data_IF_901978963563
#
_entry.id   IF_901978963563
#
_cell.length_a   1.000
_cell.length_b   1.000
_cell.length_c   1.000
_cell.angle_alpha   90.00
_cell.angle_beta   90.00
_cell.angle_gamma   90.00
#
_symmetry.space_group_name_H-M   'P 1'
#
loop_
_entity.id
_entity.type
_entity.pdbx_description
1 polymer ?
#
# COMPACT_ATOMS: atom_id res chain seq x y z
N UNK A 1 25.93 15.00 -31.06
CA UNK A 1 24.54 15.07 -30.81
C UNK A 1 23.56 13.56 -30.67
N UNK A 2 23.85 12.58 -31.60
CA UNK A 2 23.11 11.34 -31.09
C UNK A 2 22.96 10.89 -29.53
N UNK A 3 24.57 10.90 -28.60
CA UNK A 3 24.14 10.66 -27.39
C UNK A 3 23.13 11.85 -26.53
N UNK A 4 22.51 12.79 -26.52
CA UNK A 4 21.94 13.76 -25.94
C UNK A 4 20.36 12.92 -25.77
N UNK A 5 19.76 12.11 -27.11
CA UNK A 5 18.81 11.99 -27.13
C UNK A 5 18.56 10.54 -26.42
N UNK A 6 19.57 9.99 -25.79
CA UNK A 6 19.33 8.64 -25.32
C UNK A 6 18.72 8.72 -23.85
N UNK A 7 18.68 9.80 -22.95
CA UNK A 7 18.20 10.01 -21.86
C UNK A 7 17.12 11.01 -21.69
N UNK A 8 16.25 11.11 -22.77
CA UNK A 8 15.05 12.00 -23.29
C UNK A 8 13.62 11.14 -22.80
N UNK A 9 14.16 9.83 -22.17
CA UNK A 9 13.06 8.71 -22.08
C UNK A 9 12.94 7.97 -20.56
N UNK A 10 13.79 8.67 -19.72
CA UNK A 10 13.67 8.19 -18.29
C UNK A 10 11.93 9.14 -18.35
N UNK A 11 10.87 7.25 -17.98
CA UNK A 11 9.42 7.46 -18.15
C UNK A 11 9.05 8.12 -17.20
N UNK A 12 8.24 9.25 -17.33
CA UNK A 12 7.79 9.62 -16.44
C UNK A 12 6.14 9.19 -16.02
N UNK A 13 6.15 7.86 -15.39
CA UNK A 13 4.93 6.56 -15.95
C UNK A 13 4.40 7.10 -14.04
N UNK A 14 3.44 7.88 -14.05
CA UNK A 14 1.98 7.93 -12.82
C UNK A 14 1.02 7.94 -13.09
N UNK A 15 -0.08 6.58 -13.69
CA UNK A 15 -0.90 6.55 -14.38
C UNK A 15 -1.81 7.12 -12.97
N UNK A 16 -2.57 7.74 -13.58
CA UNK A 16 -3.65 8.17 -12.80
C UNK A 16 -5.21 8.11 -13.98
N UNK A 17 -6.49 7.48 -13.07
CA UNK A 17 -7.77 7.21 -13.41
C UNK A 17 -8.33 8.32 -12.80
N UNK A 18 -9.69 8.58 -13.66
CA UNK A 18 -11.07 9.26 -12.96
C UNK A 18 -12.04 9.12 -12.76
N UNK A 19 -12.62 9.71 -12.05
CA UNK A 19 -13.86 8.98 -11.43
C UNK A 19 -15.03 10.28 -11.73
N UNK A 20 -16.06 9.52 -12.33
CA UNK A 20 -17.46 10.34 -12.84
C UNK A 20 -18.45 10.04 -11.58
N UNK A 21 -18.76 11.15 -10.89
CA UNK A 21 -19.93 10.61 -10.07
C UNK A 21 -21.18 9.90 -10.73
N UNK A 22 -21.64 8.90 -10.07
CA UNK A 22 -22.83 8.74 -10.07
C UNK A 22 -24.02 8.49 -8.98
N UNK A 23 -24.93 8.59 -8.05
CA UNK A 23 -25.37 8.76 -7.31
C UNK A 23 -26.16 7.62 -7.05
N UNK A 24 -26.59 6.91 -5.72
CA UNK A 24 -27.64 6.31 -5.44
C UNK A 24 -27.83 5.78 -4.14
N UNK A 25 -29.43 6.50 -3.76
CA UNK A 25 -30.10 6.64 -2.58
C UNK A 25 -31.21 5.52 -2.26
N UNK A 26 -31.43 5.23 -0.92
CA UNK A 26 -32.73 4.77 -0.03
C UNK A 26 -33.07 3.32 -0.14
N UNK A 27 -32.95 2.72 0.63
CA UNK A 27 -34.31 2.02 1.29
C UNK A 27 -33.94 1.04 2.35
N UNK A 28 -34.24 1.20 3.67
CA UNK A 28 -35.00 0.18 4.76
C UNK A 28 -35.10 0.87 6.09
N UNK A 29 -36.51 0.79 6.38
CA UNK A 29 -37.53 1.22 7.33
C UNK A 29 -38.37 0.78 8.11
N UNK A 30 -37.69 -0.87 8.04
CA UNK A 30 -38.52 -2.28 8.50
C UNK A 30 -37.82 -2.86 9.84
N UNK A 31 -36.62 -2.36 9.98
CA UNK A 31 -35.55 -3.70 11.02
C UNK A 31 -35.60 -3.11 12.36
N UNK A 32 -35.82 -1.91 12.60
CA UNK A 32 -35.82 -1.42 14.02
C UNK A 32 -36.19 -1.72 15.32
N UNK A 33 -37.23 -2.51 15.09
CA UNK A 33 -38.39 -2.59 16.29
C UNK A 33 -37.93 -3.98 16.95
N UNK A 34 -37.29 -5.07 16.18
CA UNK A 34 -36.94 -6.20 15.93
C UNK A 34 -35.81 -6.30 16.70
N UNK A 35 -34.57 -5.53 16.11
CA UNK A 35 -33.46 -5.49 16.67
C UNK A 35 -33.09 -4.24 18.07
N UNK A 36 -34.51 -3.57 18.51
CA UNK A 36 -34.33 -3.19 19.99
C UNK A 36 -34.61 -4.17 21.03
N UNK A 37 -35.48 -4.87 20.97
CA UNK A 37 -35.94 -6.54 22.10
C UNK A 37 -34.77 -7.39 22.11
N UNK A 38 -33.92 -7.21 20.77
CA UNK A 38 -32.61 -8.76 21.67
C UNK A 38 -31.62 -7.76 21.57
N UNK A 39 -31.15 -6.68 21.75
CA UNK A 39 -30.16 -5.72 22.56
C UNK A 39 -30.43 -5.52 23.94
N UNK A 40 -31.62 -5.51 24.36
CA UNK A 40 -31.64 -5.27 25.94
C UNK A 40 -31.26 -6.94 26.59
N UNK A 41 -31.92 -7.45 26.23
CA UNK A 41 -32.23 -9.45 26.60
C UNK A 41 -30.16 -9.31 26.86
N UNK A 42 -29.48 -9.33 25.22
CA UNK A 42 -28.13 -9.44 25.36
C UNK A 42 -27.16 -8.28 26.08
N UNK A 43 -27.63 -6.69 26.82
CA UNK A 43 -27.12 -6.22 27.32
C UNK A 43 -27.03 -6.77 28.69
N UNK A 44 -28.26 -7.52 29.35
CA UNK A 44 -28.11 -7.83 30.75
C UNK A 44 -27.45 -9.26 30.73
N UNK A 45 -27.40 -9.93 29.92
CA UNK A 45 -26.61 -11.09 29.64
C UNK A 45 -24.99 -10.83 29.97
N UNK A 46 -24.90 -9.87 28.97
CA UNK A 46 -23.38 -9.02 28.86
C UNK A 46 -22.94 -8.76 30.45
N UNK A 47 -24.04 -8.15 30.78
CA UNK A 47 -23.05 -7.52 32.33
C UNK A 47 -23.10 -8.56 33.54
N UNK A 48 -23.78 -9.63 33.25
CA UNK A 48 -23.51 -10.70 34.08
C UNK A 48 -22.14 -11.39 33.91
N UNK A 49 -21.88 -11.28 32.75
CA UNK A 49 -20.49 -12.12 32.27
C UNK A 49 -19.22 -10.96 32.46
N UNK A 50 -19.48 -9.58 32.42
CA UNK A 50 -18.40 -8.78 32.63
C UNK A 50 -17.91 -8.59 34.42
N UNK A 51 -18.95 -9.27 34.73
CA UNK A 51 -18.41 -9.17 36.74
C UNK A 51 -16.95 -10.03 37.54
N UNK A 52 -17.07 -11.36 36.30
CA UNK A 52 -16.33 -12.36 36.33
C UNK A 52 -14.79 -13.02 35.33
N UNK A 53 -14.41 -11.97 34.37
CA UNK A 53 -12.66 -11.99 33.94
C UNK A 53 -12.99 -11.23 32.87
N UNK A 54 -11.17 -10.87 33.74
CA UNK A 54 -10.45 -9.48 32.59
C UNK A 54 -10.63 -9.53 31.17
N UNK A 55 -10.98 -8.91 30.33
CA UNK A 55 -10.33 -8.54 28.95
C UNK A 55 -10.86 -9.28 27.89
N UNK A 56 -12.16 -10.24 27.46
CA UNK A 56 -12.11 -10.58 26.32
C UNK A 56 -12.55 -9.82 25.39
N UNK A 57 -12.57 -10.00 23.69
CA UNK A 57 -12.67 -9.52 23.05
C UNK A 57 -14.25 -11.06 22.50
N UNK A 58 -15.25 -10.64 22.72
CA UNK A 58 -16.57 -11.54 22.22
C UNK A 58 -17.06 -11.19 20.98
N UNK A 59 -17.09 -11.81 19.64
CA UNK A 59 -17.14 -11.84 18.85
C UNK A 59 -18.96 -12.71 18.63
N UNK A 60 -20.01 -12.15 18.55
CA UNK A 60 -21.22 -12.63 18.58
C UNK A 60 -21.80 -13.02 16.84
N UNK A 61 -21.70 -14.37 16.61
CA UNK A 61 -22.40 -14.33 15.13
C UNK A 61 -23.85 -15.13 15.48
N UNK A 62 -24.69 -14.73 14.70
CA UNK A 62 -26.07 -15.58 15.11
C UNK A 62 -26.37 -16.19 13.59
N UNK A 63 -26.47 -17.55 13.56
CA UNK A 63 -27.29 -18.28 12.08
C UNK A 63 -28.60 -18.46 12.44
N UNK A 64 -29.26 -18.31 11.50
CA UNK A 64 -30.93 -18.92 11.52
C UNK A 64 -30.89 -19.94 10.25
N UNK A 65 -31.06 -21.15 10.83
CA UNK A 65 -31.34 -22.48 9.98
C UNK A 65 -32.83 -22.69 10.09
N UNK A 66 -33.39 -22.15 8.70
CA UNK A 66 -35.02 -23.11 8.89
C UNK A 66 -35.22 -24.64 7.74
N UNK A 67 -35.37 -25.67 8.31
CA UNK A 67 -35.79 -26.67 7.43
C UNK A 67 -37.19 -26.93 7.54
N UNK A 68 -37.50 -26.68 6.15
CA UNK A 68 -39.15 -27.19 5.80
C UNK A 68 -39.10 -28.67 5.64
N UNK A 69 -39.50 -29.48 6.88
CA UNK A 69 -40.31 -30.74 6.80
C UNK A 69 -41.50 -30.89 7.46
N UNK A 70 -42.34 -31.06 6.92
CA UNK A 70 -43.96 -31.12 6.86
C UNK A 70 -44.01 -31.15 7.98
N UNK A 71 -44.70 -30.21 8.93
CA UNK A 71 -45.09 -30.07 10.15
C UNK A 71 -44.80 -29.69 11.39
N UNK A 72 -44.57 -28.72 11.64
CA UNK A 72 -43.57 -27.66 12.32
C UNK A 72 -42.31 -26.82 12.53
N UNK A 73 -42.37 -26.01 11.94
CA UNK A 73 -41.13 -24.76 11.81
C UNK A 73 -40.48 -24.50 13.36
N UNK A 74 -39.17 -25.39 13.36
CA UNK A 74 -38.67 -24.96 14.45
C UNK A 74 -37.59 -24.47 14.12
N UNK A 75 -37.30 -23.38 14.44
CA UNK A 75 -36.56 -22.03 14.14
C UNK A 75 -35.16 -22.54 15.06
N UNK A 76 -34.06 -23.34 14.77
CA UNK A 76 -33.21 -23.54 15.61
C UNK A 76 -32.30 -22.34 15.38
N UNK A 77 -31.68 -21.17 16.98
CA UNK A 77 -30.55 -19.92 16.74
C UNK A 77 -29.62 -20.72 17.00
N UNK A 78 -28.48 -20.92 16.32
CA UNK A 78 -27.18 -20.93 16.76
C UNK A 78 -26.42 -19.56 17.17
N UNK A 79 -25.68 -19.30 18.46
CA UNK A 79 -24.94 -18.67 18.50
C UNK A 79 -23.67 -18.96 19.05
N UNK A 80 -23.17 -18.74 17.97
CA UNK A 80 -21.41 -19.13 18.07
C UNK A 80 -20.70 -17.70 19.05
N UNK A 81 -19.53 -18.15 19.62
CA UNK A 81 -19.62 -17.31 20.88
C UNK A 81 -17.74 -17.66 20.67
N UNK A 82 -17.21 -16.65 19.71
CA UNK A 82 -15.72 -16.72 19.63
C UNK A 82 -14.99 -15.81 20.62
N UNK A 83 -13.94 -16.29 21.02
CA UNK A 83 -13.21 -16.09 22.48
C UNK A 83 -12.25 -16.31 21.89
N UNK A 84 -11.15 -14.79 21.43
CA UNK A 84 -9.83 -15.02 21.52
C UNK A 84 -8.98 -14.17 22.78
N UNK A 85 -7.86 -15.44 22.92
CA UNK A 85 -7.25 -14.69 24.04
C UNK A 85 -5.90 -14.42 23.31
N UNK A 86 -5.39 -13.19 23.85
CA UNK A 86 -4.09 -13.06 23.53
C UNK A 86 -3.35 -13.85 24.36
N UNK A 87 -2.51 -14.71 24.06
CA UNK A 87 -1.03 -14.66 24.52
C UNK A 87 -0.13 -16.19 24.06
N UNK A 88 1.17 -14.94 24.05
CA UNK A 88 2.56 -15.49 23.38
C UNK A 88 2.46 -17.23 23.78
N UNK A 89 3.10 -17.80 22.49
CA UNK A 89 4.05 -19.03 22.34
C UNK A 89 2.27 -20.31 22.81
N UNK A 90 2.29 -21.21 21.53
CA UNK A 90 0.79 -22.10 21.26
C UNK A 90 -0.44 -21.15 20.86
N UNK A 91 -1.08 -21.11 19.72
CA UNK A 91 -1.97 -20.96 19.39
C UNK A 91 -2.99 -22.08 19.43
N UNK A 92 -3.89 -21.89 20.13
CA UNK A 92 -5.13 -22.91 20.85
C UNK A 92 -6.15 -21.71 20.71
N UNK A 93 -7.37 -21.90 19.23
CA UNK A 93 -8.42 -21.03 19.47
C UNK A 93 -9.62 -22.24 19.80
N UNK A 94 -10.85 -21.94 20.83
CA UNK A 94 -11.55 -22.18 21.32
C UNK A 94 -13.10 -22.09 20.54
N UNK A 95 -13.57 -22.95 19.76
CA UNK A 95 -14.85 -23.06 19.18
C UNK A 95 -15.82 -24.10 20.33
N UNK A 96 -16.96 -22.91 21.08
CA UNK A 96 -18.04 -23.29 22.39
C UNK A 96 -19.24 -23.47 21.50
N UNK A 97 -19.79 -24.35 21.10
CA UNK A 97 -21.36 -24.68 20.50
C UNK A 97 -22.26 -24.47 21.54
N UNK A 98 -23.15 -24.00 21.95
CA UNK A 98 -24.52 -23.99 22.64
C UNK A 98 -25.59 -24.80 21.90
N UNK A 99 -26.13 -25.01 22.82
CA UNK A 99 -27.46 -25.88 21.87
C UNK A 99 -28.35 -25.55 23.25
N UNK A 100 -29.61 -24.88 22.36
CA UNK A 100 -30.66 -24.05 23.30
C UNK A 100 -31.45 -25.03 23.52
N UNK A 101 -31.75 -26.31 22.75
CA UNK A 101 -32.52 -27.36 23.35
C UNK A 101 -32.74 -28.31 24.59
N UNK A 102 -31.19 -28.21 24.87
CA UNK A 102 -30.63 -29.33 25.57
C UNK A 102 -29.63 -28.43 26.61
N UNK A 103 -28.96 -27.19 26.64
CA UNK A 103 -28.41 -26.78 27.85
C UNK A 103 -27.14 -27.09 28.08
N UNK A 104 -26.42 -27.71 27.33
CA UNK A 104 -25.36 -28.60 27.07
C UNK A 104 -24.12 -27.60 26.20
N UNK A 105 -23.04 -27.35 26.58
CA UNK A 105 -21.72 -26.88 25.73
C UNK A 105 -20.98 -27.94 25.29
N UNK A 106 -20.45 -28.25 24.11
CA UNK A 106 -19.59 -28.61 23.37
C UNK A 106 -18.55 -27.96 23.04
N UNK A 107 -17.26 -28.35 23.59
CA UNK A 107 -16.28 -27.86 23.04
C UNK A 107 -15.11 -28.79 21.84
N UNK A 108 -14.98 -28.60 20.78
CA UNK A 108 -14.61 -29.31 19.93
C UNK A 108 -12.97 -28.72 19.80
N UNK A 109 -11.64 -29.49 20.25
CA UNK A 109 -10.26 -28.92 19.99
C UNK A 109 -10.16 -29.49 18.74
N UNK A 110 -9.69 -29.22 17.93
CA UNK A 110 -9.27 -29.00 16.53
C UNK A 110 -7.67 -28.31 16.57
N UNK A 111 -6.62 -28.99 17.11
CA UNK A 111 -5.20 -28.47 16.82
C UNK A 111 -4.92 -28.22 15.18
N UNK A 112 -5.70 -26.99 14.80
CA UNK A 112 -5.66 -26.18 13.35
C UNK A 112 -3.82 -25.57 13.67
N UNK A 113 -2.99 -26.60 13.23
CA UNK A 113 -1.75 -25.57 12.43
C UNK A 113 -1.56 -24.50 11.64
N UNK A 114 -1.80 -23.70 12.13
CA UNK A 114 -2.35 -22.24 11.26
C UNK A 114 -0.38 -22.33 10.79
N UNK A 115 -0.49 -22.83 9.43
CA UNK A 115 0.75 -22.24 8.63
C UNK A 115 0.67 -20.99 8.78
N UNK A 116 1.91 -20.25 8.95
CA UNK A 116 2.44 -18.70 8.90
C UNK A 116 1.68 -18.19 7.37
N UNK A 117 1.09 -17.42 7.32
CA UNK A 117 0.80 -17.33 6.29
C UNK A 117 1.30 -16.24 5.30
N UNK A 118 1.81 -16.29 3.91
CA UNK A 118 2.78 -15.42 3.12
C UNK A 118 1.97 -14.72 3.10
N UNK A 119 3.08 -13.05 3.78
CA UNK A 119 2.34 -11.74 2.81
C UNK A 119 2.47 -11.49 1.75
N UNK A 120 1.59 -11.12 1.57
CA UNK A 120 1.01 -10.37 -0.22
C UNK A 120 1.43 -8.88 0.36
N UNK A 121 2.44 -8.32 -0.76
CA UNK A 121 1.70 -6.98 -1.54
C UNK A 121 0.43 -6.27 -1.76
N UNK A 122 -0.58 -7.78 -2.18
CA UNK A 122 -2.05 -6.97 -2.50
C UNK A 122 -2.65 -7.57 -1.26
N UNK A 123 -2.79 -7.60 -0.29
CA UNK A 123 -3.48 -7.55 0.85
C UNK A 123 -3.99 -6.14 1.58
N UNK A 124 -5.30 -6.56 1.54
CA UNK A 124 -6.23 -5.57 2.07
C UNK A 124 -5.83 -5.09 3.72
N UNK A 125 -5.57 -4.39 3.93
CA UNK A 125 -5.05 -3.11 5.05
C UNK A 125 -6.05 -2.33 5.55
N UNK A 126 -6.62 -3.02 6.72
CA UNK A 126 -7.22 -1.95 7.41
C UNK A 126 -9.08 -1.77 7.38
N UNK A 127 -9.38 -1.42 7.81
CA UNK A 127 -10.70 -1.49 7.73
C UNK A 127 -11.69 -0.48 7.04
N UNK A 128 -12.26 -0.95 6.44
CA UNK A 128 -13.32 -0.29 5.44
C UNK A 128 -14.30 0.97 6.16
N UNK A 129 -14.51 2.36 5.55
CA UNK A 129 -15.48 3.05 6.36
C UNK A 129 -16.46 3.46 5.49
N UNK A 130 -17.56 4.04 6.15
CA UNK A 130 -18.35 5.09 5.63
C UNK A 130 -18.30 5.49 4.50
N UNK A 131 -18.96 5.53 3.44
CA UNK A 131 -18.86 6.64 1.69
C UNK A 131 -18.94 7.74 2.42
N UNK A 132 -19.67 8.18 3.49
CA UNK A 132 -20.15 9.69 3.91
C UNK A 132 -18.95 10.26 4.60
N UNK A 133 -18.06 9.16 5.45
CA UNK A 133 -17.08 9.95 6.03
C UNK A 133 -15.50 9.23 5.16
N UNK A 134 -15.42 8.81 3.95
CA UNK A 134 -14.67 8.81 2.20
C UNK A 134 -14.95 10.22 2.28
N UNK A 135 -16.33 10.46 1.71
CA UNK A 135 -16.29 11.71 0.74
C UNK A 135 -15.80 13.19 1.55
N UNK A 136 -15.85 13.14 2.79
CA UNK A 136 -15.15 14.00 3.55
C UNK A 136 -13.84 13.99 3.87
N UNK A 137 -13.47 12.67 4.17
CA UNK A 137 -11.54 12.91 3.92
C UNK A 137 -11.17 12.98 2.60
N UNK A 138 -11.87 12.66 1.94
CA UNK A 138 -11.32 13.23 0.31
C UNK A 138 -11.62 14.71 -0.07
N UNK A 139 -12.35 15.18 0.81
CA UNK A 139 -12.32 17.19 0.49
C UNK A 139 -11.25 17.23 1.33
N UNK A 140 -10.58 17.13 2.65
CA UNK A 140 -9.30 17.49 3.39
C UNK A 140 -8.12 17.18 2.54
N UNK A 141 -8.31 16.27 1.67
CA UNK A 141 -6.90 15.87 0.68
C UNK A 141 -6.54 16.34 -0.20
N UNK A 142 -7.62 16.59 -0.86
CA UNK A 142 -7.80 17.81 -2.35
C UNK A 142 -7.71 19.95 -1.79
N UNK A 143 -8.00 19.71 -0.28
CA UNK A 143 -7.98 21.18 -0.48
C UNK A 143 -5.88 20.94 0.24
N UNK A 144 -5.38 19.74 0.87
CA UNK A 144 -4.20 20.07 1.53
C UNK A 144 -3.19 19.60 0.00
N UNK A 145 -3.81 19.39 -1.37
CA UNK A 145 -3.10 19.24 -2.42
C UNK A 145 -2.96 20.10 -3.57
N UNK A 146 -4.13 21.14 -2.96
CA UNK A 146 -4.17 22.59 -3.98
C UNK A 146 -4.22 22.34 -5.55
N UNK A 147 -5.10 20.97 -5.55
CA UNK A 147 -5.51 20.19 -6.91
C UNK A 147 -5.02 21.94 -8.25
N UNK A 148 -4.13 22.29 -8.10
CA UNK A 148 -3.70 22.96 -9.52
C UNK A 148 -2.70 22.60 -10.83
N UNK A 149 -3.11 22.43 -12.27
CA UNK A 149 -2.49 21.93 -13.19
C UNK A 149 -1.47 22.39 -13.64
N UNK A 150 -0.26 21.55 -13.62
CA UNK A 150 1.28 22.11 -14.08
C UNK A 150 1.59 21.71 -14.58
N UNK A 151 1.95 21.53 -15.79
CA UNK A 151 3.62 20.78 -16.94
C UNK A 151 4.97 21.27 -16.65
N UNK A 152 5.75 20.43 -15.96
CA UNK A 152 6.87 20.83 -15.70
C UNK A 152 8.25 19.56 -16.51
N UNK A 153 8.73 19.79 -17.99
CA UNK A 153 9.48 18.93 -18.57
C UNK A 153 10.36 19.36 -17.69
N UNK A 154 11.20 18.24 -17.61
CA UNK A 154 12.73 18.39 -17.18
C UNK A 154 13.63 17.26 -17.43
N UNK A 155 14.96 17.27 -17.35
CA UNK A 155 16.45 16.51 -18.11
C UNK A 155 17.07 16.89 -16.82
N UNK A 156 17.81 15.63 -16.45
CA UNK A 156 18.77 15.20 -15.40
C UNK A 156 19.83 16.21 -15.32
N UNK A 157 20.56 16.57 -16.74
CA UNK A 157 21.46 17.56 -16.75
C UNK A 157 20.56 18.78 -16.26
N UNK A 158 19.94 19.67 -15.96
CA UNK A 158 19.06 21.06 -16.22
C UNK A 158 18.49 20.78 -14.54
N UNK A 159 18.56 20.20 -13.81
CA UNK A 159 18.46 20.40 -12.51
C UNK A 159 18.90 19.28 -11.48
N UNK A 160 19.08 19.40 -9.99
CA UNK A 160 19.19 18.99 -9.04
C UNK A 160 18.40 17.89 -8.29
N UNK A 161 18.84 16.52 -8.70
CA UNK A 161 18.09 15.41 -8.39
C UNK A 161 18.63 14.70 -6.73
N UNK A 162 18.02 14.44 -5.97
CA UNK A 162 17.99 13.38 -5.28
C UNK A 162 17.57 11.96 -5.65
N UNK A 163 18.77 10.94 -5.46
CA UNK A 163 18.17 9.51 -5.92
C UNK A 163 17.80 8.16 -4.89
N UNK A 164 17.22 7.11 -5.03
CA UNK A 164 16.30 6.74 -4.25
C UNK A 164 16.49 5.10 -4.69
N UNK A 165 16.27 4.32 -4.73
CA UNK A 165 15.64 2.72 -4.97
C UNK A 165 14.17 2.51 -5.09
N UNK A 166 13.74 2.39 -6.51
CA UNK A 166 12.43 1.77 -6.56
C UNK A 166 12.27 0.45 -5.75
N UNK A 167 10.99 0.30 -4.69
CA UNK A 167 10.72 -0.88 -4.15
C UNK A 167 9.48 -1.30 -4.85
N UNK A 168 9.57 -2.55 -4.57
CA UNK A 168 8.45 -3.50 -5.16
C UNK A 168 7.38 -3.69 -4.34
N UNK A 169 6.49 -2.64 -4.19
CA UNK A 169 5.61 -2.17 -3.33
C UNK A 169 4.15 -1.69 -3.69
N UNK A 170 3.11 -1.41 -2.71
CA UNK A 170 1.65 -0.92 -3.47
C UNK A 170 2.10 0.94 -2.42
N UNK A 171 1.86 1.67 -3.15
CA UNK A 171 1.87 2.75 -2.96
C UNK A 171 0.40 3.17 -2.01
N UNK A 172 0.39 3.72 -1.37
CA UNK A 172 -0.37 4.23 -0.59
C UNK A 172 -0.08 5.54 0.25
N UNK A 173 -0.90 6.70 0.06
CA UNK A 173 -0.71 7.60 0.88
C UNK A 173 -1.66 7.09 2.65
N UNK A 174 -1.17 7.85 3.33
CA UNK A 174 -1.12 7.91 5.28
C UNK A 174 -1.83 9.80 5.17
N UNK A 175 -3.00 9.25 5.77
CA UNK A 175 -4.13 10.38 6.79
C UNK A 175 -3.78 9.96 8.22
N UNK A 176 -3.20 10.93 8.42
CA UNK A 176 -2.56 10.78 10.24
C UNK A 176 -4.15 11.91 11.09
N UNK A 177 -4.57 11.21 12.15
CA UNK A 177 -5.77 11.77 12.83
C UNK A 177 -5.48 11.51 14.32
N UNK A 178 -6.43 12.22 15.30
CA UNK A 178 -5.58 12.33 16.41
C UNK A 178 -6.67 10.73 16.90
N UNK A 179 -6.99 9.73 16.37
CA UNK A 179 -7.52 8.61 16.68
C UNK A 179 -7.34 7.55 15.71
N UNK A 180 -6.14 8.01 14.87
CA UNK A 180 -5.18 6.46 14.18
C UNK A 180 -5.08 6.99 12.76
N UNK A 181 -4.79 6.60 11.80
CA UNK A 181 -4.67 6.74 10.20
C UNK A 181 -5.30 6.00 9.26
N UNK A 182 -5.14 6.46 8.37
CA UNK A 182 -6.07 6.12 7.10
C UNK A 182 -5.25 5.91 6.25
N UNK A 183 -5.08 4.30 5.55
CA UNK A 183 -4.15 4.29 4.29
C UNK A 183 -5.28 4.51 3.31
N UNK A 184 -4.90 5.34 1.91
CA UNK A 184 -5.32 5.67 1.21
C UNK A 184 -4.59 5.18 -0.04
N UNK A 185 -5.29 3.91 -0.96
CA UNK A 185 -4.48 3.34 -2.01
C UNK A 185 -4.81 4.49 -3.45
N UNK A 186 -4.16 4.07 -4.50
CA UNK A 186 -4.41 3.97 -6.04
C UNK A 186 -5.87 4.85 -6.49
N UNK A 187 -6.88 4.19 -6.03
CA UNK A 187 -8.46 4.28 -6.03
C UNK A 187 -8.86 5.64 -5.24
N UNK A 188 -8.24 6.13 -4.50
CA UNK A 188 -8.78 6.76 -3.73
C UNK A 188 -9.47 6.07 -2.51
N UNK A 189 -9.75 4.97 -1.84
CA UNK A 189 -10.28 4.24 -0.94
C UNK A 189 -9.87 4.13 0.19
N UNK A 190 -10.41 4.71 1.11
CA UNK A 190 -9.54 5.11 2.46
C UNK A 190 -10.20 3.46 3.47
N UNK A 191 -8.95 3.08 4.00
CA UNK A 191 -8.85 2.42 4.86
C UNK A 191 -8.17 2.49 6.38
N UNK A 192 -9.07 2.47 7.03
CA UNK A 192 -8.66 3.20 8.79
C UNK A 192 -7.66 1.63 9.33
N UNK A 193 -6.86 2.43 10.14
CA UNK A 193 -5.61 1.47 10.69
C UNK A 193 -5.22 2.18 11.83
N UNK A 194 -5.66 1.89 12.67
CA UNK A 194 -5.69 2.01 14.52
C UNK A 194 -3.71 2.14 15.14
N UNK A 195 -3.23 3.56 14.17
CA UNK A 195 -1.86 3.58 14.90
C UNK A 195 -1.36 4.67 15.57
N UNK A 196 -0.72 5.50 16.28
CA UNK A 196 -0.48 6.43 17.27
C UNK A 196 1.03 7.06 16.49
N UNK A 197 0.45 8.22 16.38
CA UNK A 197 1.38 9.39 15.68
C UNK A 197 1.72 10.17 16.49
N UNK A 198 2.43 10.55 17.33
CA UNK A 198 2.67 11.54 18.28
C UNK A 198 3.70 12.75 17.38
N UNK A 199 3.16 13.89 18.32
CA UNK A 199 3.61 15.01 17.85
C UNK A 199 5.18 15.44 18.71
N UNK A 200 5.91 16.23 18.00
CA UNK A 200 7.21 16.67 18.36
C UNK A 200 6.81 17.17 19.64
N UNK A 201 7.91 17.51 21.10
CA UNK A 201 7.37 17.60 22.54
C UNK A 201 7.58 18.92 22.25
N UNK A 202 6.98 20.05 23.13
CA UNK A 202 7.33 21.35 22.75
C UNK A 202 7.60 21.73 24.14
N UNK A 203 8.49 22.31 25.07
CA UNK A 203 8.75 23.01 26.37
C UNK A 203 7.21 23.71 26.86
N UNK A 204 6.49 23.39 26.27
CA UNK A 204 5.08 25.03 26.34
C UNK A 204 3.56 23.28 26.96
N UNK A 205 3.45 22.74 28.13
CA UNK A 205 3.29 21.44 28.52
C UNK A 205 1.72 21.29 28.21
N UNK A 206 0.63 21.71 26.97
CA UNK A 206 -0.45 21.44 26.62
C UNK A 206 -1.34 21.70 25.12
N UNK A 207 -0.53 20.99 23.72
CA UNK A 207 -0.85 20.96 22.79
C UNK A 207 -0.75 19.99 21.70
N UNK A 208 -2.17 19.14 22.14
CA UNK A 208 -2.24 17.83 21.01
C UNK A 208 -1.30 16.76 21.43
N UNK A 209 -1.37 15.77 21.63
CA UNK A 209 -0.42 14.59 22.20
C UNK A 209 -0.42 13.70 20.72
N UNK A 210 -1.29 14.12 19.54
CA UNK A 210 -1.08 13.52 18.26
C UNK A 210 -0.96 14.35 17.09
N UNK A 211 -0.64 14.06 15.78
CA UNK A 211 -0.83 14.39 14.48
C UNK A 211 -2.61 14.96 14.41
N UNK A 212 -2.52 15.77 13.67
CA UNK A 212 -3.93 16.62 13.37
C UNK A 212 -4.21 16.58 11.73
N UNK A 213 -4.56 15.55 10.82
CA UNK A 213 -4.59 15.52 9.36
C UNK A 213 -3.43 15.82 9.13
N UNK A 214 -2.28 15.40 9.27
CA UNK A 214 -0.99 14.95 8.56
C UNK A 214 -1.03 13.86 7.49
N UNK A 215 -0.74 14.67 6.11
CA UNK A 215 -0.34 13.68 5.15
C UNK A 215 0.90 13.19 4.48
N UNK A 216 1.05 12.35 4.56
CA UNK A 216 1.88 11.72 3.55
C UNK A 216 2.12 10.47 2.23
N UNK A 217 2.97 10.53 1.89
CA UNK A 217 3.05 10.13 0.54
C UNK A 217 4.20 8.59 0.63
N UNK A 218 3.90 7.36 0.59
CA UNK A 218 4.87 6.13 0.44
C UNK A 218 4.40 5.04 0.14
N UNK A 219 4.85 4.20 0.33
CA UNK A 219 4.99 2.63 -0.09
C UNK A 219 5.02 1.71 0.69
N UNK A 220 4.03 0.69 0.78
CA UNK A 220 4.06 -0.38 1.76
C UNK A 220 4.70 -1.59 0.85
N UNK A 221 5.85 -2.22 1.73
CA UNK A 221 6.85 -3.10 1.46
C UNK A 221 6.66 -4.16 2.49
N UNK A 222 6.50 -5.70 1.70
CA UNK A 222 6.98 -6.94 2.60
C UNK A 222 8.54 -7.17 2.66
N UNK A 223 9.49 -6.59 4.01
CA UNK A 223 10.68 -7.18 4.59
C UNK A 223 10.63 -8.62 4.57
N UNK A 224 11.58 -9.21 3.91
CA UNK A 224 12.17 -10.63 4.84
C UNK A 224 13.47 -10.59 5.42
N UNK A 225 13.28 -10.99 7.07
CA UNK A 225 13.71 -10.68 7.63
C UNK A 225 15.40 -11.79 7.65
N UNK A 226 16.68 -11.25 7.39
CA UNK A 226 17.66 -12.12 6.91
C UNK A 226 17.52 -12.87 8.21
N UNK A 227 18.13 -14.04 8.36
CA UNK A 227 17.85 -15.46 8.88
C UNK A 227 16.43 -16.00 9.63
N UNK A 228 15.77 -15.41 9.57
CA UNK A 228 14.45 -15.94 10.10
C UNK A 228 13.37 -16.37 8.38
N UNK A 229 13.18 -15.63 7.77
CA UNK A 229 12.67 -15.84 6.60
C UNK A 229 11.29 -14.91 6.98
N UNK A 230 11.26 -14.34 8.52
CA UNK A 230 9.74 -14.28 8.82
C UNK A 230 10.11 -12.33 8.07
N UNK A 231 8.36 -12.78 7.41
CA UNK A 231 7.69 -11.48 6.57
C UNK A 231 7.24 -10.29 7.98
N UNK A 232 7.66 -9.04 7.02
CA UNK A 232 6.92 -8.06 7.82
C UNK A 232 7.19 -6.68 6.96
N UNK A 233 5.33 -6.13 7.28
CA UNK A 233 5.26 -5.34 6.79
C UNK A 233 5.98 -3.94 6.95
N UNK A 234 6.43 -3.27 6.06
CA UNK A 234 6.95 -1.66 5.97
C UNK A 234 6.30 -0.77 5.50
N UNK A 235 6.31 0.30 6.01
CA UNK A 235 5.93 1.58 5.60
C UNK A 235 7.05 2.87 5.21
N UNK A 236 7.18 2.63 3.63
CA UNK A 236 8.30 3.58 3.45
C UNK A 236 7.91 4.65 2.89
N UNK A 237 7.59 6.13 3.84
CA UNK A 237 7.41 6.87 3.88
C UNK A 237 8.56 8.38 2.80
N UNK A 238 8.48 8.64 1.48
CA UNK A 238 8.96 9.17 1.03
C UNK A 238 9.12 10.89 0.21
N UNK A 239 7.77 11.29 1.12
CA UNK A 239 7.24 12.36 0.64
C UNK A 239 5.92 13.12 1.89
N UNK A 240 6.04 14.26 2.07
CA UNK A 240 4.87 14.89 3.32
C UNK A 240 4.54 16.28 2.50
N UNK A 241 3.33 15.84 2.08
CA UNK A 241 2.23 17.04 1.75
C UNK A 241 1.65 18.05 2.79
N UNK A 242 1.33 17.33 3.63
CA UNK A 242 0.91 18.68 5.07
C UNK A 242 1.17 17.80 6.16
N UNK A 243 1.12 18.90 7.03
CA UNK A 243 1.46 18.66 8.85
C UNK A 243 0.44 19.75 9.20
N UNK A 244 -0.30 18.69 10.32
CA UNK A 244 -1.35 19.42 10.77
C UNK A 244 -2.83 20.31 10.32
N UNK A 245 -2.81 19.69 9.49
CA UNK A 245 -3.74 20.33 8.73
C UNK A 245 -3.12 21.52 7.63
N UNK A 246 -2.13 21.92 7.56
CA UNK A 246 -1.31 23.11 6.89
C UNK A 246 -0.80 22.20 5.96
N UNK A 247 -0.72 22.98 4.43
CA UNK A 247 -0.32 22.45 3.36
C UNK A 247 0.96 22.77 3.08
N UNK A 248 2.05 22.21 2.85
CA UNK A 248 3.77 22.39 2.71
C UNK A 248 3.81 21.87 1.08
N UNK A 249 3.13 21.60 0.33
CA UNK A 249 3.53 21.40 -1.00
C UNK A 249 3.73 22.26 -2.06
N UNK A 250 4.10 23.33 -1.50
CA UNK A 250 4.92 24.21 -2.23
C UNK A 250 6.44 24.34 -1.95
N UNK A 251 6.53 23.69 -1.22
CA UNK A 251 8.06 23.54 -0.18
C UNK A 251 9.10 23.58 -0.68
N UNK A 252 10.31 23.09 -1.32
CA UNK A 252 11.24 22.22 -1.98
C UNK A 252 11.18 20.82 -1.20
N UNK A 253 11.22 19.61 -2.37
CA UNK A 253 11.43 18.53 -1.62
C UNK A 253 12.49 18.31 -0.50
N UNK A 254 13.40 19.06 -0.79
CA UNK A 254 14.42 18.86 0.50
C UNK A 254 14.08 18.80 2.12
N UNK A 255 13.09 20.04 1.72
CA UNK A 255 12.73 20.77 2.98
C UNK A 255 11.77 19.74 3.49
N UNK A 256 10.40 19.08 2.69
CA UNK A 256 9.84 18.72 3.11
C UNK A 256 10.32 17.17 3.85
N UNK A 257 11.09 16.14 3.02
CA UNK A 257 11.90 15.15 3.23
C UNK A 257 13.03 15.47 4.72
N UNK A 258 13.62 16.85 5.34
CA UNK A 258 13.56 17.26 6.27
C UNK A 258 13.20 16.61 7.27
N UNK A 259 11.56 17.55 7.26
CA UNK A 259 10.20 17.77 7.88
C UNK A 259 9.59 16.76 8.44
N UNK A 260 9.38 15.75 7.43
CA UNK A 260 9.45 13.99 7.78
C UNK A 260 10.13 13.92 8.95
N UNK A 261 12.02 14.46 8.86
CA UNK A 261 12.44 13.27 9.47
C UNK A 261 12.03 13.24 11.29
N UNK A 262 12.29 15.06 11.09
CA UNK A 262 11.90 16.07 12.16
C UNK A 262 10.67 15.72 13.59
N UNK A 263 9.45 16.06 12.90
CA UNK A 263 8.29 15.89 13.09
C UNK A 263 7.29 14.74 12.85
N UNK A 264 7.89 13.76 12.11
CA UNK A 264 7.13 12.56 11.97
C UNK A 264 7.69 11.27 12.69
N UNK A 265 9.54 10.98 11.98
CA UNK A 265 9.71 9.93 12.63
C UNK A 265 10.14 10.22 13.69
N UNK A 266 10.73 11.04 14.07
CA UNK A 266 12.19 11.31 15.31
C UNK A 266 10.99 11.21 16.58
N UNK A 267 9.83 11.94 16.73
CA UNK A 267 9.08 12.23 17.78
C UNK A 267 8.42 10.19 18.30
N UNK A 268 8.13 9.87 16.58
CA UNK A 268 7.66 8.67 16.89
C UNK A 268 8.74 7.41 17.34
N UNK A 269 9.80 7.87 16.71
CA UNK A 269 10.71 6.61 17.52
C UNK A 269 11.70 7.54 19.14
N UNK A 270 11.46 8.04 19.29
CA UNK A 270 11.63 8.72 20.63
C UNK A 270 10.74 7.93 22.02
N UNK A 271 8.82 8.62 21.19
CA UNK A 271 8.09 7.99 22.37
C UNK A 271 7.77 6.44 22.18
N UNK A 272 8.27 6.10 21.19
CA UNK A 272 8.83 3.90 20.87
C UNK A 272 9.80 3.52 22.10
N UNK A 273 10.81 4.43 21.90
CA UNK A 273 12.38 4.13 23.04
C UNK A 273 11.77 4.16 24.67
N UNK A 274 10.70 5.55 24.89
CA UNK A 274 10.28 5.53 25.92
C UNK A 274 9.32 4.38 26.60
N UNK A 275 8.41 3.66 25.72
CA UNK A 275 7.21 2.90 25.89
C UNK A 275 7.82 1.86 26.11
N UNK A 276 9.02 1.10 25.23
CA UNK A 276 9.67 0.02 25.54
C UNK A 276 10.57 -0.25 27.26
N UNK A 277 11.11 0.78 27.78
CA UNK A 277 11.51 0.98 28.81
C UNK A 277 10.77 1.49 30.08
N UNK A 278 9.11 1.40 29.58
CA UNK A 278 8.35 1.76 30.69
C UNK A 278 7.86 0.18 31.03
N UNK A 279 7.99 0.60 32.40
CA UNK A 279 6.77 -0.54 33.56
C UNK A 279 5.22 -0.96 33.09
N UNK A 280 4.39 0.40 32.58
CA UNK A 280 3.22 -0.14 31.92
C UNK A 280 2.96 0.84 30.37
N UNK A 281 3.74 0.54 29.23
CA UNK A 281 3.17 1.10 28.63
C UNK A 281 1.51 1.53 27.95
N UNK A 282 1.27 2.50 27.71
CA UNK A 282 -0.03 3.09 27.82
C UNK A 282 -0.17 2.69 25.91
N UNK A 283 0.57 2.64 25.26
CA UNK A 283 0.53 2.13 23.91
C UNK A 283 1.73 0.78 23.56
N UNK A 284 1.35 0.24 22.64
CA UNK A 284 2.78 -0.96 22.45
C UNK A 284 2.41 -0.74 20.94
N UNK A 285 3.71 -0.25 19.83
CA UNK A 285 3.96 -0.49 19.18
C UNK A 285 4.52 -1.49 18.40
N UNK A 286 4.86 -2.60 19.14
CA UNK A 286 4.86 -3.98 18.94
C UNK A 286 3.89 -4.60 18.12
N UNK A 287 2.69 -4.31 18.63
CA UNK A 287 1.53 -4.58 18.14
C UNK A 287 0.86 -4.20 16.62
N UNK A 288 1.80 -2.65 16.19
CA UNK A 288 1.56 -2.49 15.05
C UNK A 288 1.28 -3.45 13.98
N UNK A 289 0.45 -2.79 12.95
CA UNK A 289 0.27 -3.68 11.83
C UNK A 289 1.47 -3.74 10.67
N UNK A 290 2.39 -2.62 10.92
CA UNK A 290 3.54 -2.23 10.24
C UNK A 290 4.07 -1.41 10.52
N UNK A 291 5.74 -1.49 10.30
CA UNK A 291 7.10 -0.68 11.03
C UNK A 291 6.48 0.37 9.89
N UNK A 292 7.06 1.99 10.33
CA UNK A 292 7.19 2.88 9.58
C UNK A 292 8.63 3.32 9.27
N UNK A 293 8.66 3.91 8.54
CA UNK A 293 10.61 4.13 8.35
C UNK A 293 10.20 5.37 7.08
N UNK A 294 10.73 6.10 7.25
CA UNK A 294 11.32 7.22 6.45
C UNK A 294 12.54 6.49 4.93
N UNK A 295 11.94 7.14 3.64
CA UNK A 295 12.50 6.27 3.03
C UNK A 295 13.68 6.76 2.76
N UNK A 296 14.94 6.53 2.56
CA UNK A 296 16.64 7.07 2.30
C UNK A 296 16.57 7.81 1.32
N UNK A 297 16.99 9.04 0.31
CA UNK A 297 17.42 9.76 -0.41
C UNK A 297 18.79 9.93 -0.15
N UNK A 298 19.40 9.75 -1.73
CA UNK A 298 21.18 10.06 -1.71
C UNK A 298 21.45 11.00 -2.95
N UNK A 299 22.45 12.24 -2.86
CA UNK A 299 22.79 13.06 -3.93
C UNK A 299 22.92 12.36 -4.72
N UNK A 300 23.30 12.49 -6.26
CA UNK A 300 23.15 11.58 -7.51
C UNK A 300 24.78 11.36 -7.47
N UNK A 301 25.88 12.00 -7.12
CA UNK A 301 27.39 12.03 -6.71
C UNK A 301 27.43 10.55 -5.98
N UNK A 302 26.26 9.98 -5.01
CA UNK A 302 26.78 8.87 -4.35
C UNK A 302 25.86 7.57 -4.72
N UNK A 303 24.72 7.89 -5.68
CA UNK A 303 24.37 6.34 -6.94
C UNK A 303 24.91 5.19 -7.03
N UNK A 304 26.40 5.49 -7.35
CA UNK A 304 27.00 4.03 -7.44
C UNK A 304 26.68 3.34 -5.86
N UNK A 305 27.30 4.23 -4.43
CA UNK A 305 27.13 3.65 -3.50
C UNK A 305 25.73 2.57 -3.39
N UNK A 306 24.12 3.94 -3.80
CA UNK A 306 23.31 3.32 -3.69
C UNK A 306 22.98 2.04 -4.34
N UNK A 307 23.45 1.90 -5.44
CA UNK A 307 23.28 0.78 -6.38
C UNK A 307 24.19 -0.53 -5.26
N UNK A 308 25.20 -0.59 -5.11
CA UNK A 308 26.18 -1.53 -3.72
C UNK A 308 24.99 -1.31 -2.61
N UNK A 309 23.89 -0.58 -2.34
CA UNK A 309 22.84 -0.93 -1.21
C UNK A 309 22.08 -1.71 -1.43
N UNK A 310 21.41 -1.81 -2.52
CA UNK A 310 20.40 -2.87 -3.09
C UNK A 310 20.31 -4.27 -2.73
N UNK A 311 21.33 -4.75 -2.98
CA UNK A 311 21.60 -5.85 -2.92
C UNK A 311 21.43 -6.36 -1.53
N UNK A 312 21.74 -5.37 -0.40
CA UNK A 312 21.34 -5.28 0.74
C UNK A 312 20.45 -4.99 1.86
N UNK A 313 18.72 -4.77 0.93
CA UNK A 313 17.43 -4.65 1.48
C UNK A 313 17.04 -5.45 1.52
N UNK A 314 16.10 -5.82 2.68
CA UNK A 314 15.07 -6.45 2.70
C UNK A 314 13.99 -6.64 2.08
N UNK A 315 13.96 -5.97 1.33
CA UNK A 315 12.53 -5.78 -0.04
C UNK A 315 13.45 -5.66 -1.53
N UNK A 316 12.37 -6.35 -2.08
CA UNK A 316 13.01 -6.22 -3.74
C UNK A 316 12.96 -4.85 -4.33
N UNK A 317 13.99 -4.37 -4.84
CA UNK A 317 13.95 -3.15 -5.67
C UNK A 317 14.09 -3.51 -7.65
N UNK A 318 12.92 -2.37 -8.17
CA UNK A 318 12.93 -2.57 -8.85
C UNK A 318 14.12 -1.87 -10.33
N UNK A 319 14.59 -0.61 -9.75
CA UNK A 319 15.30 0.68 -10.15
C UNK A 319 15.31 1.71 -9.22
N UNK A 320 15.94 2.52 -9.82
CA UNK A 320 15.92 3.76 -9.64
C UNK A 320 14.64 4.72 -9.53
N UNK A 321 14.51 5.93 -8.38
CA UNK A 321 13.77 6.83 -8.76
C UNK A 321 14.48 8.10 -8.54
N UNK A 322 13.98 9.14 -9.00
CA UNK A 322 14.87 10.36 -8.84
C UNK A 322 14.25 11.74 -8.78
N UNK A 323 14.17 12.06 -7.87
CA UNK A 323 13.48 13.35 -7.31
C UNK A 323 14.03 14.61 -7.25
N UNK A 324 13.86 15.54 -7.94
CA UNK A 324 14.23 16.77 -7.96
C UNK A 324 14.17 17.16 -6.42
N UNK A 325 15.56 18.25 -6.26
CA UNK A 325 15.93 18.66 -4.81
C UNK A 325 14.62 19.23 -4.15
N UNK A 326 14.81 20.83 -5.47
CA UNK A 326 13.76 22.12 -5.03
C UNK A 326 12.55 21.63 -5.37
N UNK A 327 12.28 20.90 -6.02
CA UNK A 327 10.65 20.62 -6.60
C UNK A 327 9.65 20.57 -5.66
N UNK A 328 8.41 21.51 -5.80
CA UNK A 328 7.20 21.55 -5.13
C UNK A 328 6.82 20.25 -5.22
N UNK A 329 5.97 19.77 -4.25
CA UNK A 329 4.93 18.70 -4.76
C UNK A 329 4.34 18.56 -5.52
N UNK A 330 3.77 17.54 -7.06
CA UNK A 330 2.84 17.81 -8.17
C UNK A 330 1.82 16.94 -7.56
N UNK A 331 0.70 17.12 -7.24
CA UNK A 331 -0.22 15.94 -7.77
C UNK A 331 -0.81 15.61 -9.18
N UNK A 332 -0.82 14.49 -8.99
CA UNK A 332 -1.17 13.93 -10.30
C UNK A 332 0.13 13.63 -11.01
N UNK A 333 0.57 13.93 -12.54
CA UNK A 333 1.27 13.14 -13.14
C UNK A 333 2.72 14.26 -12.64
N UNK A 334 3.70 13.87 -12.01
CA UNK A 334 4.73 15.08 -12.44
C UNK A 334 6.00 14.31 -12.91
N UNK A 335 5.91 14.94 -14.30
CA UNK A 335 7.28 15.13 -15.26
C UNK A 335 8.61 15.56 -14.85
N UNK A 336 8.90 15.56 -13.63
CA UNK A 336 10.24 15.67 -13.15
C UNK A 336 10.46 14.36 -12.14
N UNK A 337 9.70 13.44 -12.10
CA UNK A 337 9.54 12.81 -11.44
C UNK A 337 10.32 11.61 -12.50
N UNK A 338 11.31 11.03 -12.17
CA UNK A 338 12.14 9.94 -12.97
C UNK A 338 12.70 8.79 -12.66
N UNK A 339 11.73 7.49 -13.05
CA UNK A 339 11.79 6.51 -12.44
C UNK A 339 12.88 5.45 -13.89
N UNK A 340 13.89 4.87 -13.45
CA UNK A 340 14.62 3.47 -14.10
C UNK A 340 14.61 2.66 -13.83
N UNK A 341 14.02 1.61 -14.42
CA UNK A 341 13.88 0.31 -13.88
C UNK A 341 14.88 -0.71 -14.65
N UNK A 342 15.17 -1.67 -13.83
CA UNK A 342 16.28 -2.71 -14.62
C UNK A 342 15.50 -2.79 -16.00
N UNK A 343 16.12 -3.67 -16.72
CA UNK A 343 15.84 -4.02 -18.01
C UNK A 343 14.59 -5.18 -18.47
N UNK A 344 14.80 -6.18 -16.83
CA UNK A 344 13.88 -7.19 -17.28
C UNK A 344 13.20 -7.25 -16.13
N UNK A 345 12.86 -6.02 -15.53
CA UNK A 345 11.71 -5.68 -14.61
C UNK A 345 11.33 -4.71 -15.04
N UNK A 346 11.22 -4.55 -16.51
CA UNK A 346 9.41 -3.69 -17.66
C UNK A 346 9.02 -4.94 -17.89
N UNK A 347 7.25 -4.62 -17.48
CA UNK A 347 6.21 -4.96 -17.56
C UNK A 347 5.52 -4.53 -17.89
N UNK A 348 4.14 -5.36 -18.40
CA UNK A 348 2.86 -4.81 -18.94
C UNK A 348 1.63 -5.83 -18.32
N UNK A 349 1.11 -4.86 -17.71
CA UNK A 349 -0.37 -5.60 -17.22
C UNK A 349 -1.22 -6.05 -18.31
N UNK A 350 -1.62 -7.18 -18.76
CA UNK A 350 -2.26 -7.81 -19.94
C UNK A 350 -3.76 -8.34 -19.49
N UNK A 351 -5.01 -7.99 -19.55
CA UNK A 351 -6.17 -9.05 -19.48
C UNK A 351 -5.85 -10.38 -19.94
N UNK A 352 -5.83 -11.47 -19.56
CA UNK A 352 -5.44 -12.56 -20.06
C UNK A 352 -7.02 -13.81 -20.90
N UNK A 353 -7.38 -14.31 -21.78
CA UNK A 353 -8.07 -15.00 -22.17
C UNK A 353 -7.46 -16.41 -22.76
N UNK A 354 -8.29 -17.67 -22.31
CA UNK A 354 -8.09 -18.84 -22.88
C UNK A 354 -9.77 -18.96 -23.55
N UNK A 355 -9.34 -19.22 -24.93
CA UNK A 355 -10.30 -19.53 -25.63
C UNK A 355 -11.12 -21.21 -26.10
N UNK A 356 -9.63 -21.80 -26.02
CA UNK A 356 -9.94 -23.12 -25.94
C UNK A 356 -8.23 -23.36 -25.54
N UNK A 357 -7.96 -24.86 -25.73
CA UNK A 357 -7.05 -25.62 -24.84
C UNK A 357 -5.75 -25.03 -25.73
N UNK A 358 -5.64 -24.36 -27.03
CA UNK A 358 -4.24 -23.89 -27.37
C UNK A 358 -4.41 -22.76 -27.83
N UNK A 359 -5.54 -21.42 -27.33
CA UNK A 359 -5.57 -19.90 -27.64
C UNK A 359 -5.25 -19.27 -26.81
N UNK A 360 -4.61 -18.84 -26.12
CA UNK A 360 -4.23 -17.94 -25.57
C UNK A 360 -4.39 -16.62 -26.01
N UNK A 361 -4.76 -15.67 -25.61
CA UNK A 361 -4.86 -14.37 -25.91
C UNK A 361 -5.16 -13.72 -24.90
N UNK A 362 -4.04 -12.39 -25.04
CA UNK A 362 -3.84 -10.76 -24.55
C UNK A 362 -4.30 -9.60 -24.81
N UNK A 363 -5.14 -9.15 -24.09
CA UNK A 363 -5.59 -7.64 -24.59
C UNK A 363 -5.08 -6.45 -23.60
N UNK A 364 -5.51 -5.39 -24.15
CA UNK A 364 -4.70 -3.99 -23.31
C UNK A 364 -6.10 -3.18 -24.16
N UNK A 365 -6.09 -1.99 -23.02
CA UNK A 365 -6.77 -0.87 -23.80
C UNK A 365 -6.94 -0.02 -24.67
N UNK A 366 -7.57 0.51 -25.61
CA UNK A 366 -7.39 1.69 -26.55
C UNK A 366 -8.62 2.56 -26.41
N UNK A 367 -8.81 3.82 -25.53
CA UNK A 367 -9.83 4.22 -25.71
C UNK A 367 -10.80 3.64 -24.97
N UNK A 368 -10.55 3.12 -24.14
CA UNK A 368 -11.56 2.16 -23.21
C UNK A 368 -12.32 1.03 -23.45
N UNK A 369 -11.68 0.40 -24.90
CA UNK A 369 -11.85 -0.71 -25.19
C UNK A 369 -11.07 -1.81 -25.46
N UNK A 370 -11.58 -2.73 -25.19
CA UNK A 370 -10.59 -3.91 -25.38
C UNK A 370 -9.82 -4.23 -26.57
N UNK A 371 -8.60 -4.37 -26.59
CA UNK A 371 -7.95 -4.56 -27.97
C UNK A 371 -6.84 -5.60 -28.06
N UNK A 372 -7.28 -7.01 -28.99
CA UNK A 372 -6.13 -8.07 -28.97
C UNK A 372 -4.70 -7.65 -29.36
N UNK A 373 -4.23 -8.22 -28.86
CA UNK A 373 -2.29 -8.08 -29.29
C UNK A 373 -2.03 -9.44 -29.84
N UNK A 374 -2.42 -9.49 -31.14
CA UNK A 374 -2.08 -10.72 -32.06
C UNK A 374 -0.76 -10.68 -32.32
N UNK A 375 -0.49 -12.03 -32.39
CA UNK A 375 0.98 -12.54 -32.23
C UNK A 375 1.44 -12.69 -30.41
N UNK A 376 1.37 -12.19 -29.61
CA UNK A 376 1.76 -12.28 -28.72
C UNK A 376 1.36 -12.93 -28.00
N UNK A 377 2.91 -14.14 -27.61
CA UNK A 377 2.52 -15.27 -26.69
C UNK A 377 3.22 -14.73 -25.36
N UNK A 378 2.02 -15.70 -24.29
CA UNK A 378 2.50 -15.60 -22.86
C UNK A 378 3.05 -17.20 -22.49
N UNK A 379 3.85 -17.37 -21.93
CA UNK A 379 4.75 -18.32 -20.68
C UNK A 379 4.48 -18.32 -19.64
N UNK A 380 3.74 -19.48 -19.12
CA UNK A 380 3.41 -19.64 -17.60
C UNK A 380 4.36 -20.42 -17.15
N UNK A 381 5.56 -19.65 -16.88
CA UNK A 381 6.56 -20.89 -15.96
C UNK A 381 6.32 -21.37 -14.93
N UNK A 382 5.74 -20.77 -14.16
CA UNK A 382 5.07 -21.14 -12.84
C UNK A 382 4.26 -22.33 -12.53
N UNK A 383 3.94 -22.91 -13.92
CA UNK A 383 2.77 -24.58 -13.72
C UNK A 383 1.60 -24.24 -13.68
N UNK A 384 1.08 -22.85 -14.01
CA UNK A 384 -0.31 -22.39 -13.78
C UNK A 384 -1.20 -23.16 -14.95
N UNK A 385 -2.91 -23.45 -14.20
CA UNK A 385 -2.79 -23.87 -15.46
C UNK A 385 -3.90 -22.46 -16.32
N UNK A 386 -3.71 -22.51 -17.42
CA UNK A 386 -3.96 -21.02 -18.12
C UNK A 386 -5.73 -20.48 -18.18
N UNK A 387 -6.34 -22.16 -17.76
CA UNK A 387 -8.00 -22.00 -17.23
C UNK A 387 -8.39 -21.07 -16.35
N UNK A 388 -7.24 -21.38 -15.36
CA UNK A 388 -7.77 -20.23 -13.68
C UNK A 388 -7.02 -19.25 -13.76
N UNK A 389 -6.36 -18.85 -15.13
CA UNK A 389 -5.92 -17.62 -15.36
C UNK A 389 -6.70 -16.60 -16.12
N UNK A 390 -7.59 -17.38 -17.31
CA UNK A 390 -8.64 -16.81 -17.96
C UNK A 390 -9.34 -15.82 -16.83
N UNK A 391 -10.27 -14.38 -17.60
CA UNK A 391 -10.70 -13.32 -17.41
C UNK A 391 -9.74 -13.01 -16.17
N UNK A 392 -8.62 -13.34 -15.58
CA UNK A 392 -8.00 -12.05 -14.81
C UNK A 392 -6.54 -11.23 -15.49
N UNK A 393 -6.61 -10.12 -14.93
CA UNK A 393 -4.99 -9.34 -15.21
C UNK A 393 -3.83 -9.55 -14.78
N UNK A 394 -2.85 -10.51 -15.53
CA UNK A 394 -1.75 -10.72 -15.10
C UNK A 394 -0.57 -9.91 -15.80
N UNK A 395 0.29 -9.55 -15.05
CA UNK A 395 1.77 -8.89 -14.95
C UNK A 395 2.62 -9.92 -15.76
N UNK A 396 2.90 -9.16 -17.39
CA UNK A 396 3.91 -10.16 -17.35
C UNK A 396 5.34 -9.17 -18.32
N UNK A 397 6.64 -9.96 -18.09
CA UNK A 397 7.47 -9.14 -18.74
C UNK A 397 7.95 -9.62 -19.69
N UNK A 398 8.54 -9.37 -20.71
CA UNK A 398 9.44 -9.33 -22.04
C UNK A 398 10.62 -9.91 -21.94
N UNK A 399 10.43 -11.34 -23.16
CA UNK A 399 11.71 -12.21 -22.97
C UNK A 399 12.29 -11.69 -24.10
N UNK A 400 13.10 -10.89 -24.37
CA UNK A 400 13.91 -10.75 -25.82
C UNK A 400 14.76 -11.54 -26.29
N UNK A 401 14.94 -12.98 -25.37
CA UNK A 401 16.09 -14.53 -26.27
C UNK A 401 14.37 -14.92 -26.85
N UNK A 402 13.59 -15.19 -25.98
CA UNK A 402 12.59 -16.09 -26.60
C UNK A 402 11.46 -15.47 -27.33
N UNK A 403 11.28 -14.43 -27.17
CA UNK A 403 10.47 -13.50 -27.94
C UNK A 403 8.69 -13.48 -27.46
N UNK A 404 9.11 -14.11 -26.19
CA UNK A 404 7.83 -14.53 -25.23
C UNK A 404 7.60 -13.36 -24.26
N UNK A 405 5.84 -13.15 -23.72
CA UNK A 405 5.73 -12.68 -22.73
C UNK A 405 5.85 -13.96 -21.05
N UNK A 406 6.91 -13.13 -20.21
CA UNK A 406 6.89 -14.36 -19.46
C UNK A 406 5.78 -13.97 -17.97
N UNK A 407 4.82 -14.89 -17.54
CA UNK A 407 3.60 -14.32 -16.66
C UNK A 407 4.45 -14.35 -15.16
N UNK A 408 4.27 -12.99 -14.71
CA UNK A 408 4.78 -12.76 -13.42
C UNK A 408 4.25 -13.33 -12.03
N UNK A 409 3.00 -12.55 -12.52
CA UNK A 409 2.19 -12.49 -10.96
C UNK A 409 0.16 -12.41 -11.67
N UNK A 410 -0.42 -12.53 -11.14
CA UNK A 410 -1.70 -12.16 -11.34
C UNK A 410 -1.81 -10.82 -10.68
N UNK A 411 -3.06 -10.01 -11.11
CA UNK A 411 -2.93 -8.70 -10.58
C UNK A 411 -4.39 -8.50 -10.31
N UNK A 412 -4.55 -8.60 -8.66
CA UNK A 412 -5.70 -9.16 -7.98
C UNK A 412 -6.61 -6.96 -8.08
N UNK A 413 -5.07 -6.36 -7.68
CA UNK A 413 -5.02 -5.33 -7.34
C UNK A 413 -5.77 -4.07 -8.28
N UNK A 414 -5.84 -5.08 -9.82
CA UNK A 414 -6.07 -4.43 -10.89
C UNK A 414 -7.40 -4.66 -11.53
N UNK A 415 -8.42 -3.32 -11.49
CA UNK A 415 -9.78 -3.94 -12.39
C UNK A 415 -9.21 -3.82 -14.22
N UNK A 416 -8.38 -3.01 -14.57
CA UNK A 416 -8.35 -3.13 -16.28
C UNK A 416 -7.31 -3.32 -16.45
N UNK A 417 -6.65 -3.82 -17.39
CA UNK A 417 -5.79 -3.77 -18.38
C UNK A 417 -4.65 -2.42 -18.64
N UNK A 418 -3.74 -2.24 -18.47
CA UNK A 418 -2.66 -0.96 -19.46
C UNK A 418 -3.45 -0.47 -20.76
N UNK A 419 -3.41 0.66 -20.79
CA UNK A 419 -3.66 1.28 -21.98
C UNK A 419 -2.53 0.56 -23.26
N UNK A 420 -2.88 1.22 -24.30
CA UNK A 420 -1.99 0.98 -25.35
C UNK A 420 -0.70 2.02 -25.50
N UNK A 421 -1.13 3.35 -24.86
CA UNK A 421 0.00 3.95 -24.57
C UNK A 421 0.96 3.39 -23.62
N UNK A 422 0.84 3.07 -22.52
CA UNK A 422 1.29 2.51 -21.91
C UNK A 422 2.30 1.44 -22.48
N UNK A 423 1.86 0.57 -22.37
CA UNK A 423 2.46 -0.40 -23.63
C UNK A 423 3.48 0.07 -24.49
N UNK A 424 3.22 0.87 -25.82
CA UNK A 424 3.84 1.80 -26.46
C UNK A 424 5.07 1.96 -25.78
N UNK A 425 5.42 2.83 -24.81
CA UNK A 425 6.23 3.68 -23.81
C UNK A 425 7.13 2.36 -22.72
N UNK A 426 6.38 1.20 -22.69
CA UNK A 426 6.83 0.15 -22.35
C UNK A 426 7.84 -0.18 -22.85
N UNK A 427 7.18 -0.79 -24.12
CA UNK A 427 8.13 -1.65 -25.46
C UNK A 427 9.21 -0.49 -26.03
N UNK A 428 8.88 0.96 -26.03
CA UNK A 428 10.16 1.96 -25.80
C UNK A 428 11.51 1.89 -25.17
N UNK A 429 10.79 1.72 -23.86
CA UNK A 429 11.71 1.45 -22.85
C UNK A 429 13.09 -0.08 -23.04
N UNK A 430 12.20 -1.18 -23.28
CA UNK A 430 12.36 -2.24 -23.61
C UNK A 430 13.59 -2.04 -24.77
N UNK A 431 13.04 -1.71 -25.91
CA UNK A 431 13.69 -1.21 -27.13
C UNK A 431 15.31 -0.25 -26.71
N UNK A 432 15.08 0.85 -25.47
CA UNK A 432 15.90 1.64 -25.59
C UNK A 432 17.12 0.95 -24.82
N UNK A 433 16.75 0.12 -23.94
CA UNK A 433 17.46 -0.83 -22.75
C UNK A 433 18.84 0.18 -22.16
N UNK A 434 18.46 1.06 -21.31
CA UNK A 434 19.28 1.68 -20.91
C UNK A 434 19.80 0.89 -19.58
N UNK A 435 20.84 0.41 -19.69
CA UNK A 435 21.13 -0.22 -18.62
C UNK A 435 22.29 0.52 -17.19
N UNK A 436 22.61 0.04 -16.41
CA UNK A 436 22.73 0.68 -15.15
C UNK A 436 24.55 1.15 -15.65
N UNK A 437 24.83 0.80 -16.20
CA UNK A 437 26.37 0.75 -16.68
C UNK A 437 25.80 2.60 -17.59
N UNK A 438 25.01 2.79 -18.20
CA UNK A 438 25.01 3.41 -19.37
C UNK A 438 24.74 4.80 -18.43
N UNK A 439 24.20 4.33 -17.62
CA UNK A 439 22.97 5.32 -16.48
C UNK A 439 24.43 6.01 -15.63
N UNK A 440 25.15 4.98 -14.93
CA UNK A 440 26.31 5.58 -14.23
C UNK A 440 27.08 6.36 -14.92
N UNK A 441 27.78 6.01 -16.26
CA UNK A 441 28.40 6.69 -16.90
C UNK A 441 27.71 8.55 -17.20
N UNK A 442 26.47 8.82 -17.70
CA UNK A 442 26.17 9.77 -17.48
C UNK A 442 25.69 10.94 -16.59
N UNK A 443 25.24 9.80 -15.33
CA UNK A 443 25.08 10.63 -14.11
C UNK A 443 26.56 11.32 -13.66
N UNK A 444 27.65 10.48 -14.01
CA UNK A 444 29.41 10.78 -13.75
C UNK A 444 29.85 11.74 -14.85
N UNK A 445 28.94 11.96 -15.94
CA UNK A 445 29.19 13.64 -16.44
C UNK A 445 28.70 14.72 -15.47
N UNK A 446 27.27 14.34 -15.60
CA UNK A 446 26.51 15.17 -14.85
C UNK A 446 26.64 15.93 -13.38
N UNK A 447 27.30 14.92 -12.48
CA UNK A 447 27.65 15.48 -11.58
C UNK A 447 28.88 16.27 -11.37
N UNK A 448 29.54 16.47 -12.85
CA UNK A 448 30.63 17.60 -13.14
C UNK A 448 30.29 18.90 -13.53
N UNK A 449 29.23 19.39 -14.08
CA UNK A 449 28.73 20.18 -13.92
C UNK A 449 28.68 21.30 -12.84
N UNK A 450 28.54 22.52 -13.40
CA UNK A 450 29.22 23.53 -12.20
C UNK A 450 28.00 23.59 -11.03
N UNK A 451 26.56 23.22 -11.41
CA UNK A 451 25.46 23.71 -10.95
C UNK A 451 25.29 22.53 -9.59
N UNK A 452 26.13 21.15 -9.80
CA UNK A 452 26.44 19.71 -8.51
C UNK A 452 27.68 19.95 -7.83
N UNK A 453 28.54 21.18 -8.10
CA UNK A 453 30.12 21.17 -7.86
C UNK A 453 29.36 21.81 -6.06
N UNK A 454 28.48 23.03 -6.39
CA UNK A 454 28.34 23.64 -5.08
C UNK A 454 26.91 22.70 -4.37
N UNK A 455 26.12 21.97 -4.45
CA UNK A 455 25.54 21.39 -4.09
C UNK A 455 26.26 20.43 -2.83
N UNK A 456 27.42 19.83 -3.38
CA UNK A 456 28.15 18.70 -3.15
C UNK A 456 29.40 19.58 -2.00
N UNK A 457 29.65 20.62 -2.23
CA UNK A 457 30.40 21.32 -1.31
C UNK A 457 30.04 22.09 -0.01
N UNK A 458 28.35 21.86 -0.27
CA UNK A 458 27.24 22.31 0.94
C UNK A 458 27.15 21.20 1.41
N UNK A 459 26.64 20.11 1.26
CA UNK A 459 26.52 18.78 1.85
C UNK A 459 27.44 18.22 2.45
N UNK A 460 28.84 18.65 2.41
CA UNK A 460 30.32 18.72 2.96
C UNK A 460 30.53 19.06 4.45
N UNK A 461 30.09 20.26 4.75
CA UNK A 461 29.76 21.05 5.71
C UNK A 461 28.70 20.73 6.81
#
# INVERSE_FOLDING_TARGET
MKKNARFQYLVAETDYLMFRQSSFNVELQNNQQLMQRLTSQMVSMVNSLKRTTYGLRMMVSMFQSSSNGGHKTVSTVWVCFNFSVPLSYFGRSYMLIWNSTTSSLFGCMQDVQVSAEVLSNDDVLGDAIPPEQQEALRRLCYDSLKLRAGVWKTYLRQRNYYATWKADGMRYMMLITPDGCFLIDTNFIFRRVQMRFPMKQTSEGLVKDTHDFTLLDGEMVIDSVPDTQQQERRYLIYDLMAINSESIIELPFCERWRMLEKEVIEPRNLERQHMYNSRNPHYRYDLEPFRVRRKGFWLLSTVTKLIGLIPQLSHEALGLVFQGWDDPYVPRTNVGLLEWKYPGMNSVDFLFEVVDENRQLLYLYDLGRKKLMDGNRVDLKNGEDPSELSGKIIECAWDSEEQVWNCMRVRVDKSTPNDINTYSKVMQNIKDNIRVVDLLEEIGEIVCLPMYADLIRNDRN
#
